data_IF_749950793052
#
_entry.id   IF_749950793052
#
_cell.length_a   1.000
_cell.length_b   1.000
_cell.length_c   1.000
_cell.angle_alpha   90.00
_cell.angle_beta   90.00
_cell.angle_gamma   90.00
#
_symmetry.space_group_name_H-M   'P 1'
#
loop_
_entity.id
_entity.type
_entity.pdbx_description
1 polymer ?
#
# COMPACT_ATOMS: atom_id res chain seq x y z
N UNK A 1 48.97 9.34 26.52
CA UNK A 1 47.81 9.29 25.91
C UNK A 1 46.69 9.63 25.79
N UNK A 2 46.39 10.49 24.85
CA UNK A 2 45.58 11.95 24.97
C UNK A 2 43.91 11.37 25.07
N UNK A 3 43.11 12.28 25.84
CA UNK A 3 41.62 12.20 26.02
C UNK A 3 40.97 12.45 25.61
N UNK A 4 40.89 13.32 24.36
CA UNK A 4 40.25 13.54 23.46
C UNK A 4 38.76 13.36 23.31
N UNK A 5 38.78 11.62 22.88
CA UNK A 5 38.20 10.93 22.62
C UNK A 5 37.42 10.55 23.79
N UNK A 6 35.85 10.83 23.79
CA UNK A 6 35.39 10.85 25.32
C UNK A 6 33.35 10.10 24.46
N UNK A 7 32.81 9.12 25.49
CA UNK A 7 31.33 8.88 25.41
C UNK A 7 30.71 10.07 25.27
N UNK A 8 29.81 9.94 24.53
CA UNK A 8 28.28 11.05 24.64
C UNK A 8 27.43 10.72 25.76
N UNK A 9 27.80 10.78 26.99
CA UNK A 9 26.57 10.17 28.09
C UNK A 9 25.38 10.62 28.07
N UNK A 10 25.07 11.77 27.41
CA UNK A 10 23.59 12.38 27.51
C UNK A 10 23.52 13.11 26.10
N UNK A 11 22.55 12.59 24.87
CA UNK A 11 22.17 13.49 23.73
C UNK A 11 21.90 14.95 23.62
N UNK A 12 22.22 15.38 22.75
CA UNK A 12 22.04 17.21 22.66
C UNK A 12 20.38 17.19 22.78
N UNK A 13 19.90 18.07 23.38
CA UNK A 13 18.32 18.72 23.39
C UNK A 13 17.72 19.61 22.84
N UNK A 14 17.07 19.16 21.97
CA UNK A 14 15.93 20.06 20.87
C UNK A 14 15.66 21.01 21.31
N UNK A 15 15.54 22.52 21.03
CA UNK A 15 14.87 23.63 21.31
C UNK A 15 15.10 24.67 21.77
N UNK A 16 16.55 24.65 21.32
CA UNK A 16 16.77 26.39 21.71
C UNK A 16 17.66 26.95 20.77
N UNK A 17 17.87 26.35 19.42
CA UNK A 17 18.98 26.56 18.19
C UNK A 17 18.68 26.81 16.38
N UNK A 18 17.68 25.36 16.42
CA UNK A 18 17.22 25.62 14.92
C UNK A 18 15.80 25.15 15.85
N UNK A 19 14.48 25.14 14.92
CA UNK A 19 13.09 25.11 14.44
C UNK A 19 12.28 25.12 16.29
N UNK A 20 12.88 25.55 17.70
CA UNK A 20 12.37 25.87 18.74
C UNK A 20 12.50 27.11 19.24
N UNK A 21 12.20 27.96 20.10
CA UNK A 21 11.60 28.55 20.93
C UNK A 21 13.06 29.99 21.11
N UNK A 22 13.66 29.92 19.93
CA UNK A 22 14.90 31.34 19.50
C UNK A 22 14.59 32.25 20.64
N UNK A 23 15.61 32.40 21.81
CA UNK A 23 15.66 33.48 22.23
C UNK A 23 16.21 34.41 21.35
N UNK A 24 16.87 34.67 20.70
CA UNK A 24 17.78 35.30 19.31
C UNK A 24 16.82 35.30 18.28
N UNK A 25 17.11 36.59 17.47
CA UNK A 25 15.88 36.55 16.59
C UNK A 25 16.32 35.85 15.43
N UNK A 26 15.54 35.96 14.50
CA UNK A 26 14.85 34.68 13.73
C UNK A 26 15.89 35.17 12.38
N UNK A 27 16.54 34.40 11.89
CA UNK A 27 17.97 33.82 10.94
C UNK A 27 17.58 34.11 9.70
N UNK A 28 18.38 34.80 8.65
CA UNK A 28 17.73 35.12 7.31
C UNK A 28 18.71 33.96 6.10
N UNK A 29 19.50 33.15 7.18
CA UNK A 29 19.48 32.07 6.36
C UNK A 29 18.66 30.74 6.03
N UNK A 30 18.32 30.00 4.93
CA UNK A 30 18.16 28.94 4.02
C UNK A 30 18.64 28.02 3.72
N UNK A 31 18.26 27.23 3.52
CA UNK A 31 19.04 25.97 3.29
C UNK A 31 17.93 25.34 2.12
N UNK A 32 18.74 24.86 0.27
CA UNK A 32 17.98 24.37 -0.24
C UNK A 32 16.92 23.54 -0.23
N UNK A 33 17.11 23.03 0.80
CA UNK A 33 15.88 21.70 1.24
C UNK A 33 14.78 22.43 1.80
N UNK A 34 15.00 23.60 1.95
CA UNK A 34 13.90 24.53 2.87
C UNK A 34 13.12 25.06 2.23
N UNK A 35 13.55 25.52 0.53
CA UNK A 35 12.56 25.84 -0.14
C UNK A 35 11.39 25.09 -0.41
N UNK A 36 10.49 26.23 -1.83
CA UNK A 36 9.24 25.82 -1.30
C UNK A 36 8.93 24.57 -1.92
N UNK A 37 8.69 23.16 -1.86
CA UNK A 37 8.16 21.99 -2.14
C UNK A 37 6.87 21.68 -1.53
N UNK A 38 6.42 20.88 -2.51
CA UNK A 38 4.89 20.50 -1.69
C UNK A 38 3.56 20.74 -0.68
N UNK A 39 3.76 22.13 -1.54
CA UNK A 39 2.81 22.83 -1.18
C UNK A 39 1.52 22.92 -0.84
N UNK A 40 0.66 21.81 -1.49
CA UNK A 40 -0.28 21.32 -1.58
C UNK A 40 -0.53 19.82 -0.75
N UNK A 41 -1.20 19.42 -0.21
CA UNK A 41 -1.46 18.39 0.47
C UNK A 41 -3.24 18.10 -0.18
N UNK A 42 -2.65 16.43 -0.06
CA UNK A 42 -3.25 15.53 -0.93
C UNK A 42 -4.59 15.00 -0.01
N UNK A 43 -5.63 15.60 0.02
CA UNK A 43 -6.84 15.24 1.15
C UNK A 43 -7.18 14.05 -0.06
N UNK A 44 -7.68 12.74 0.72
CA UNK A 44 -8.30 11.27 0.42
C UNK A 44 -9.56 11.80 -0.39
N UNK A 45 -9.66 11.12 -1.55
CA UNK A 45 -10.85 11.16 -2.50
C UNK A 45 -11.95 9.96 -1.60
N UNK A 46 -13.16 10.29 -2.21
CA UNK A 46 -14.32 9.22 -1.62
C UNK A 46 -14.20 7.94 -2.71
N UNK A 47 -14.04 7.14 -1.39
CA UNK A 47 -13.79 5.75 -1.76
C UNK A 47 -11.92 5.05 -1.43
N UNK A 48 -11.35 6.12 -0.59
CA UNK A 48 -9.99 5.85 -0.40
C UNK A 48 -9.90 6.28 1.23
N UNK A 49 -11.12 5.30 1.56
CA UNK A 49 -10.85 5.86 3.07
C UNK A 49 -11.66 7.43 3.88
N UNK A 50 -12.12 7.87 3.30
CA UNK A 50 -12.37 9.06 3.77
C UNK A 50 -12.98 8.95 5.21
N UNK A 51 -12.50 10.00 6.27
CA UNK A 51 -13.26 9.84 7.46
C UNK A 51 -14.55 9.46 7.78
N UNK A 52 -15.84 10.20 7.01
CA UNK A 52 -16.87 9.96 6.82
C UNK A 52 -17.15 8.75 6.29
N UNK A 53 -16.74 7.97 5.81
CA UNK A 53 -17.02 6.67 5.00
C UNK A 53 -16.47 5.70 6.32
N UNK A 54 -15.48 6.01 7.01
CA UNK A 54 -14.91 5.14 8.11
C UNK A 54 -15.92 5.04 9.10
N UNK A 55 -16.51 6.20 9.49
CA UNK A 55 -17.50 6.60 10.10
C UNK A 55 -19.02 5.58 10.51
N UNK A 56 -19.20 5.64 8.77
CA UNK A 56 -20.67 4.81 8.62
C UNK A 56 -20.27 3.59 8.46
N UNK A 57 -19.26 2.69 8.32
CA UNK A 57 -18.78 1.25 8.28
C UNK A 57 -18.47 0.44 9.41
N UNK A 58 -19.13 -0.58 9.72
CA UNK A 58 -19.20 -1.36 11.04
C UNK A 58 -17.84 -2.35 10.56
N UNK A 59 -16.42 -1.90 11.00
CA UNK A 59 -15.20 -2.64 10.59
C UNK A 59 -14.79 -3.82 11.44
N UNK A 60 -15.34 -3.80 12.47
CA UNK A 60 -15.99 -5.41 13.15
C UNK A 60 -16.46 -6.43 12.20
N UNK A 61 -17.52 -6.18 11.84
CA UNK A 61 -18.57 -7.09 11.04
C UNK A 61 -17.04 -7.67 9.35
N UNK A 62 -16.82 -6.17 8.91
CA UNK A 62 -16.06 -6.48 7.76
C UNK A 62 -14.49 -7.27 7.88
N UNK A 63 -13.62 -6.87 9.25
CA UNK A 63 -12.93 -7.43 9.61
C UNK A 63 -13.26 -8.89 9.61
N UNK A 64 -13.95 -9.35 10.41
CA UNK A 64 -14.59 -10.86 10.60
C UNK A 64 -15.19 -11.83 9.29
N UNK A 65 -15.75 -10.89 8.39
CA UNK A 65 -15.94 -11.61 7.43
C UNK A 65 -14.55 -11.60 6.43
N UNK A 66 -14.00 -10.68 6.73
CA UNK A 66 -12.43 -10.85 5.78
C UNK A 66 -11.41 -11.89 6.15
N UNK A 67 -11.55 -12.02 7.71
CA UNK A 67 -10.65 -13.42 8.19
C UNK A 67 -11.67 -14.54 7.77
N UNK A 68 -12.72 -14.60 7.85
CA UNK A 68 -13.71 -16.13 7.34
C UNK A 68 -13.25 -16.21 5.98
N UNK A 69 -13.23 -15.24 5.14
CA UNK A 69 -12.95 -15.41 3.88
C UNK A 69 -11.29 -15.83 3.59
N UNK A 70 -10.26 -15.27 4.45
CA UNK A 70 -8.89 -15.56 4.49
C UNK A 70 -8.41 -16.86 4.61
N UNK A 71 -9.25 -17.08 6.10
CA UNK A 71 -9.37 -18.64 6.22
C UNK A 71 -9.87 -19.91 5.80
N UNK A 72 -10.82 -19.90 5.52
CA UNK A 72 -11.15 -20.34 4.31
C UNK A 72 -10.87 -20.81 3.01
N UNK A 73 -10.08 -19.66 2.38
CA UNK A 73 -8.90 -20.06 1.32
C UNK A 73 -7.73 -20.12 2.09
N UNK A 74 -6.97 -20.33 2.87
CA UNK A 74 -5.65 -20.77 3.38
C UNK A 74 -6.36 -21.91 3.96
N UNK A 75 -6.99 -22.48 4.85
CA UNK A 75 -7.52 -24.01 4.92
C UNK A 75 -7.55 -24.86 3.77
N UNK A 76 -8.29 -24.03 2.60
CA UNK A 76 -8.01 -24.93 1.67
C UNK A 76 -6.24 -25.23 0.97
N UNK A 77 -5.63 -24.16 1.60
CA UNK A 77 -4.02 -24.10 0.48
C UNK A 77 -3.10 -25.06 1.20
N UNK A 78 -3.77 -25.10 2.83
CA UNK A 78 -3.18 -25.90 3.80
C UNK A 78 -3.64 -27.52 3.15
N UNK A 79 -4.81 -27.67 4.04
CA UNK A 79 -5.40 -29.09 3.78
C UNK A 79 -4.82 -29.65 1.95
N UNK A 80 -4.59 -28.88 0.87
CA UNK A 80 -4.24 -29.29 -0.31
C UNK A 80 -2.87 -29.37 -0.38
N UNK A 81 -1.94 -28.46 0.28
CA UNK A 81 -0.78 -29.19 0.71
C UNK A 81 0.01 -29.92 1.24
N UNK A 82 -1.22 -30.37 2.53
CA UNK A 82 -1.31 -31.26 3.17
C UNK A 82 -1.46 -32.65 2.67
N UNK A 83 -2.53 -32.74 1.55
CA UNK A 83 -2.63 -33.67 0.98
C UNK A 83 -1.69 -34.33 0.21
N UNK A 84 -1.21 -32.92 -0.74
CA UNK A 84 0.09 -33.65 -1.48
C UNK A 84 1.06 -34.09 -0.68
N UNK A 85 1.34 -34.08 0.66
CA UNK A 85 2.46 -34.31 1.29
C UNK A 85 2.03 -35.61 2.24
N UNK A 86 0.68 -35.86 1.97
CA UNK A 86 0.16 -37.15 2.89
C UNK A 86 0.24 -38.12 1.86
N UNK A 87 0.37 -38.36 0.33
CA UNK A 87 0.84 -39.42 -0.15
C UNK A 87 1.81 -40.19 0.01
N UNK A 88 2.89 -39.47 0.22
CA UNK A 88 3.93 -40.07 0.72
C UNK A 88 4.50 -39.99 1.97
N UNK A 89 4.19 -41.24 3.07
CA UNK A 89 5.29 -41.09 4.10
C UNK A 89 4.09 -40.94 5.22
N UNK A 90 4.23 -42.61 5.67
CA UNK A 90 3.85 -43.40 7.28
C UNK A 90 4.56 -42.19 8.30
N UNK A 91 3.67 -41.70 9.35
CA UNK A 91 3.90 -41.05 10.33
C UNK A 91 2.76 -40.49 10.98
N UNK A 92 2.29 -41.65 12.06
CA UNK A 92 1.39 -41.49 13.48
C UNK A 92 1.95 -40.57 13.71
N UNK A 93 0.95 -39.45 14.43
CA UNK A 93 1.55 -38.66 15.26
C UNK A 93 1.69 -38.84 16.53
N UNK A 94 3.03 -38.91 16.86
CA UNK A 94 3.52 -39.56 18.12
C UNK A 94 3.14 -38.26 19.20
N UNK A 95 2.32 -37.90 19.65
CA UNK A 95 2.02 -36.76 21.19
C UNK A 95 2.81 -37.40 22.30
N UNK A 96 3.47 -37.64 22.43
CA UNK A 96 4.40 -38.49 23.30
C UNK A 96 5.83 -37.90 23.58
N UNK A 97 6.41 -36.94 24.79
CA UNK A 97 7.15 -36.83 25.20
C UNK A 97 8.74 -36.53 24.54
N UNK A 98 9.37 -35.00 24.67
CA UNK A 98 10.55 -34.69 24.17
C UNK A 98 10.76 -33.33 24.17
N UNK A 99 11.28 -33.29 26.16
CA UNK A 99 11.68 -31.82 26.56
C UNK A 99 13.03 -31.33 25.75
N UNK A 100 12.59 -30.08 25.36
CA UNK A 100 13.54 -29.27 24.53
C UNK A 100 14.11 -28.40 25.52
N UNK A 101 15.19 -28.53 26.17
CA UNK A 101 15.75 -27.48 26.82
C UNK A 101 16.14 -25.58 26.48
N UNK A 102 15.97 -25.07 27.05
CA UNK A 102 16.88 -23.80 27.49
C UNK A 102 17.68 -23.49 26.24
N UNK A 103 17.20 -23.02 24.94
CA UNK A 103 18.18 -21.63 24.08
C UNK A 103 17.37 -20.95 24.12
N UNK A 104 16.48 -19.87 24.96
CA UNK A 104 16.38 -18.91 24.73
C UNK A 104 17.55 -17.89 24.83
N UNK A 105 18.43 -18.06 24.13
CA UNK A 105 19.80 -17.33 24.00
C UNK A 105 19.20 -16.45 22.46
N UNK A 106 18.72 -15.26 22.37
CA UNK A 106 18.39 -13.91 21.70
C UNK A 106 20.24 -13.47 21.58
N UNK A 107 20.35 -14.05 20.76
CA UNK A 107 21.61 -13.20 19.91
C UNK A 107 20.88 -11.85 19.52
N UNK A 108 21.94 -10.76 19.77
CA UNK A 108 21.16 -9.64 19.25
C UNK A 108 22.01 -9.78 17.55
N UNK A 109 21.44 -10.11 16.14
CA UNK A 109 21.49 -10.35 14.79
C UNK A 109 21.75 -8.81 15.06
N UNK A 110 23.18 -7.45 14.99
CA UNK A 110 23.35 -6.58 14.38
C UNK A 110 23.84 -6.62 12.94
N UNK A 111 22.52 -7.39 12.64
CA UNK A 111 22.40 -6.92 10.64
C UNK A 111 21.76 -5.29 10.37
N UNK A 112 22.53 -4.81 9.89
CA UNK A 112 22.27 -3.31 9.41
C UNK A 112 21.50 -3.87 7.87
N UNK A 113 20.96 -2.53 7.66
CA UNK A 113 19.36 -2.62 6.91
C UNK A 113 19.58 -2.15 5.53
N UNK A 114 20.88 -1.73 5.66
CA UNK A 114 21.13 -1.14 4.52
C UNK A 114 22.22 -1.76 3.30
N UNK A 115 22.13 -3.45 3.40
CA UNK A 115 23.30 -3.99 2.45
C UNK A 115 22.36 -5.10 1.80
N UNK A 116 21.08 -4.68 1.59
CA UNK A 116 20.23 -5.80 0.19
C UNK A 116 20.39 -4.63 -0.85
N UNK A 117 21.24 -5.37 -1.43
CA UNK A 117 21.33 -4.75 -3.31
C UNK A 117 21.69 -6.25 -3.47
N UNK A 118 20.31 -7.05 -3.74
CA UNK A 118 19.91 -8.15 -4.31
C UNK A 118 20.08 -7.42 -6.12
N UNK A 119 20.70 -7.30 -6.61
CA UNK A 119 20.45 -7.26 -7.78
C UNK A 119 19.67 -7.66 -8.62
N UNK A 120 18.48 -7.09 -9.19
CA UNK A 120 17.40 -7.56 -9.48
C UNK A 120 17.44 -8.28 -11.01
N UNK A 121 18.03 -9.18 -11.31
CA UNK A 121 17.98 -9.91 -12.87
C UNK A 121 16.66 -9.49 -13.28
N UNK A 122 16.37 -8.68 -14.53
CA UNK A 122 15.72 -8.51 -15.06
C UNK A 122 15.24 -9.53 -15.94
N UNK A 123 14.92 -10.86 -15.82
CA UNK A 123 14.18 -11.47 -16.88
C UNK A 123 13.38 -10.41 -17.34
N UNK A 124 13.11 -10.07 -18.52
CA UNK A 124 12.78 -9.21 -19.72
C UNK A 124 11.97 -10.93 -20.78
N UNK A 125 10.87 -11.70 -19.97
CA UNK A 125 10.10 -12.13 -20.76
C UNK A 125 8.74 -12.73 -20.01
N UNK A 126 7.85 -11.92 -21.65
CA UNK A 126 6.91 -12.74 -22.01
C UNK A 126 5.65 -11.78 -22.47
N UNK A 127 5.87 -10.83 -23.95
CA UNK A 127 4.58 -10.70 -24.65
C UNK A 127 4.29 -11.40 -24.86
N UNK A 128 2.34 -11.43 -24.15
CA UNK A 128 1.23 -12.27 -24.34
C UNK A 128 0.34 -11.77 -24.96
N UNK A 129 0.25 -11.31 -26.05
CA UNK A 129 -1.08 -10.06 -27.08
C UNK A 129 -2.05 -11.65 -27.78
N UNK A 130 -2.99 -11.51 -26.43
CA UNK A 130 -3.79 -12.57 -27.09
C UNK A 130 -4.97 -12.09 -26.62
N UNK A 131 -6.17 -11.28 -27.70
CA UNK A 131 -7.42 -11.91 -28.26
C UNK A 131 -8.53 -11.18 -27.24
N UNK A 132 -8.42 -9.30 -26.87
CA UNK A 132 -9.58 -9.04 -26.88
C UNK A 132 -9.69 -7.93 -27.86
N UNK A 133 -10.28 -8.38 -29.00
CA UNK A 133 -10.68 -7.32 -30.32
C UNK A 133 -12.53 -7.01 -29.76
N UNK A 134 -12.91 -8.39 -29.12
CA UNK A 134 -14.76 -7.93 -29.22
C UNK A 134 -15.26 -6.75 -27.61
N UNK A 135 -14.11 -6.73 -27.11
CA UNK A 135 -14.48 -5.93 -26.17
C UNK A 135 -14.55 -4.41 -26.31
N UNK A 136 -13.22 -4.39 -27.27
CA UNK A 136 -13.47 -2.82 -27.84
C UNK A 136 -14.07 -2.48 -28.66
N UNK A 137 -14.71 -3.14 -29.51
CA UNK A 137 -15.99 -3.15 -30.78
C UNK A 137 -16.99 -2.79 -29.74
N UNK A 138 -17.53 -3.60 -28.86
CA UNK A 138 -18.62 -3.26 -28.16
C UNK A 138 -18.49 -1.89 -27.47
N UNK A 139 -17.37 -1.04 -27.06
CA UNK A 139 -17.39 -0.36 -26.12
C UNK A 139 -17.47 0.69 -27.27
N UNK A 140 -16.63 0.83 -28.26
CA UNK A 140 -17.05 1.50 -29.58
C UNK A 140 -18.70 2.02 -30.12
N UNK A 141 -19.24 0.83 -30.57
CA UNK A 141 -20.26 0.99 -30.81
C UNK A 141 -21.14 1.69 -29.63
N UNK A 142 -21.15 1.89 -28.49
CA UNK A 142 -21.95 2.26 -27.27
C UNK A 142 -21.61 3.61 -27.24
N UNK A 143 -20.28 4.16 -27.56
CA UNK A 143 -20.15 5.41 -27.51
C UNK A 143 -20.95 6.41 -28.87
N UNK A 144 -20.95 5.48 -29.77
CA UNK A 144 -21.38 6.29 -31.22
C UNK A 144 -23.09 6.26 -31.11
N UNK A 145 -23.71 5.00 -29.92
CA UNK A 145 -25.33 5.44 -30.20
C UNK A 145 -25.16 6.65 -28.93
N UNK A 146 -24.77 6.54 -28.03
CA UNK A 146 -24.09 8.18 -26.94
C UNK A 146 -24.15 8.88 -27.85
N UNK A 147 -23.45 9.30 -28.64
CA UNK A 147 -23.10 10.46 -29.58
C UNK A 147 -23.99 10.86 -30.47
N UNK A 148 -24.92 10.09 -31.36
CA UNK A 148 -25.98 9.94 -31.83
C UNK A 148 -27.05 10.55 -31.37
N UNK A 149 -27.66 9.90 -30.18
CA UNK A 149 -28.89 10.28 -29.35
C UNK A 149 -28.47 11.95 -28.57
N UNK A 150 -27.23 12.18 -28.14
CA UNK A 150 -26.94 13.52 -27.78
C UNK A 150 -27.01 14.45 -28.57
N UNK A 151 -26.51 13.87 -30.08
CA UNK A 151 -26.80 14.87 -31.42
C UNK A 151 -28.33 15.17 -31.58
N UNK A 152 -29.19 14.17 -31.63
CA UNK A 152 -30.92 14.46 -31.55
C UNK A 152 -30.88 15.29 -30.63
N UNK A 153 -30.86 15.18 -29.30
CA UNK A 153 -31.46 15.52 -28.17
C UNK A 153 -31.15 17.85 -28.21
N UNK A 154 -29.60 17.42 -28.74
CA UNK A 154 -29.60 19.15 -29.01
C UNK A 154 -29.78 19.64 -30.16
N UNK A 155 -30.11 18.72 -31.05
CA UNK A 155 -31.11 19.49 -32.16
C UNK A 155 -32.73 19.62 -31.50
N UNK A 156 -33.08 18.79 -30.97
CA UNK A 156 -34.27 18.95 -30.55
C UNK A 156 -34.61 20.24 -29.24
N UNK A 157 -33.62 20.32 -28.67
CA UNK A 157 -33.11 21.44 -27.66
C UNK A 157 -32.96 22.82 -28.08
N UNK A 158 -32.17 22.47 -29.59
CA UNK A 158 -32.07 24.10 -30.78
C UNK A 158 -33.70 24.32 -31.35
N UNK A 159 -34.03 23.36 -31.14
CA UNK A 159 -35.41 23.57 -32.10
C UNK A 159 -36.25 24.19 -31.10
N UNK A 160 -36.70 23.59 -30.41
CA UNK A 160 -36.90 24.57 -29.38
C UNK A 160 -36.94 25.80 -28.67
N UNK A 161 -35.35 26.13 -28.86
CA UNK A 161 -35.33 27.29 -28.36
C UNK A 161 -35.09 28.50 -29.18
N UNK A 162 -35.09 27.62 -30.80
CA UNK A 162 -35.51 29.12 -32.01
C UNK A 162 -37.29 28.41 -32.21
N UNK A 163 -37.56 28.06 -31.46
CA UNK A 163 -39.24 28.25 -31.44
C UNK A 163 -39.61 29.35 -30.48
N UNK A 164 -38.74 29.43 -29.17
CA UNK A 164 -39.37 29.96 -28.40
C UNK A 164 -38.84 31.33 -28.42
N UNK A 165 -38.08 31.85 -29.79
CA UNK A 165 -37.94 33.35 -30.33
C UNK A 165 -39.33 33.43 -31.06
#
# INVERSE_FOLDING_TARGET
>A
MTTAARPTWAPAKGGNEQGGTRIFGPSQKYSSRDLAAHTALKPRKEGQDTQDELQRRNLRQELEERERRHFSSKDKSYNEDRDRRKGAGTGQLLLEGGKRDVEDRIVPRSIDADDSDVEVKSDDESDDDDDDEDDTEALMAELELIKKERAEENLRKEKQKQKRI
#
